data_IF_911300416135
#
_entry.id   IF_911300416135
#
_cell.length_a   1.000
_cell.length_b   1.000
_cell.length_c   1.000
_cell.angle_alpha   90.00
_cell.angle_beta   90.00
_cell.angle_gamma   90.00
#
_symmetry.space_group_name_H-M   'P 1'
#
loop_
_entity.id
_entity.type
_entity.pdbx_description
1 polymer ?
#
# COMPACT_ATOMS: atom_id res chain seq x y z
N UNK A 1 -16.66 -7.89 11.90
CA UNK A 1 -15.10 -9.04 11.13
C UNK A 1 -14.24 -7.97 9.99
N UNK A 2 -13.17 -7.94 9.82
CA UNK A 2 -12.40 -7.53 9.41
C UNK A 2 -12.59 -7.83 7.49
N UNK A 3 -12.18 -7.08 6.44
CA UNK A 3 -12.09 -7.32 5.22
C UNK A 3 -11.15 -8.49 5.11
N UNK A 4 -11.58 -9.27 4.16
CA UNK A 4 -10.54 -10.54 3.36
C UNK A 4 -9.76 -9.27 2.59
N UNK A 5 -8.39 -9.32 2.48
CA UNK A 5 -7.51 -8.59 2.02
C UNK A 5 -6.73 -9.50 0.71
N UNK A 6 -6.87 -9.20 -0.54
CA UNK A 6 -5.75 -9.61 -1.38
C UNK A 6 -4.61 -9.10 -1.91
N UNK A 7 -3.42 -9.43 -2.38
CA UNK A 7 -2.30 -8.83 -2.88
C UNK A 7 -2.59 -7.92 -3.67
N UNK A 8 -1.80 -6.63 -3.94
CA UNK A 8 -2.27 -5.68 -4.64
C UNK A 8 -3.48 -5.16 -5.10
N UNK A 9 -4.49 -5.23 -4.01
CA UNK A 9 -6.07 -4.60 -3.81
C UNK A 9 -5.65 -3.53 -3.31
N UNK A 10 -6.38 -2.41 -3.55
CA UNK A 10 -6.05 -1.11 -3.09
C UNK A 10 -7.29 -0.82 -2.12
N UNK A 11 -6.99 -0.50 -1.01
CA UNK A 11 -8.18 -0.18 0.44
C UNK A 11 -7.69 0.64 0.39
N UNK A 12 -8.79 1.69 1.78
CA UNK A 12 -8.84 2.56 1.93
C UNK A 12 -8.33 2.63 3.99
N UNK A 13 -7.34 2.81 3.85
CA UNK A 13 -7.02 2.33 5.48
C UNK A 13 -6.69 3.58 6.33
N UNK A 14 -7.16 3.47 7.64
CA UNK A 14 -6.99 4.47 8.43
C UNK A 14 -5.51 3.97 9.27
N UNK A 15 -4.54 4.93 9.00
CA UNK A 15 -3.56 5.21 9.44
C UNK A 15 -2.95 5.50 10.80
N UNK A 16 -3.99 6.74 10.98
CA UNK A 16 -3.53 6.98 12.25
C UNK A 16 -3.42 6.05 13.72
N UNK A 17 -2.96 6.31 14.61
CA UNK A 17 -2.01 7.01 15.22
C UNK A 17 -0.58 6.95 13.91
N UNK A 18 -0.26 8.39 13.89
CA UNK A 18 1.19 8.32 12.94
C UNK A 18 2.13 9.32 13.73
N UNK A 19 3.53 9.14 13.44
CA UNK A 19 4.13 10.62 13.89
C UNK A 19 5.29 10.70 13.11
N UNK A 20 5.20 11.95 12.94
CA UNK A 20 6.31 13.18 12.59
C UNK A 20 5.76 13.26 10.72
N UNK A 21 6.78 12.98 10.07
CA UNK A 21 6.24 12.85 8.55
C UNK A 21 5.98 11.82 7.91
N UNK A 22 5.53 10.68 8.59
CA UNK A 22 4.75 9.17 8.26
C UNK A 22 3.20 9.98 7.26
N UNK A 23 2.72 9.57 6.40
CA UNK A 23 1.27 9.79 6.22
C UNK A 23 0.60 8.96 7.09
N UNK A 24 -0.25 9.82 7.49
CA UNK A 24 -1.26 9.94 8.32
C UNK A 24 -2.93 9.95 8.27
N UNK A 25 -3.91 9.82 8.75
CA UNK A 25 -5.23 9.84 8.52
C UNK A 25 -5.42 8.49 7.93
N UNK A 26 -7.31 8.61 7.18
CA UNK A 26 -7.27 7.67 6.39
C UNK A 26 -7.16 7.83 4.75
N UNK A 27 -6.40 6.51 4.23
CA UNK A 27 -5.46 6.90 2.68
C UNK A 27 -6.22 5.52 2.01
N UNK A 28 -5.42 6.09 0.76
CA UNK A 28 -5.25 4.58 -0.21
C UNK A 28 -4.38 4.11 0.02
N UNK A 29 -4.56 2.85 0.31
CA UNK A 29 -2.83 1.88 0.56
C UNK A 29 -3.29 0.79 -0.60
N UNK A 30 -2.24 0.19 -1.10
CA UNK A 30 -1.62 -0.96 -1.48
C UNK A 30 -2.01 -2.01 -0.76
N UNK A 31 -2.19 -3.04 -1.07
CA UNK A 31 -1.71 -4.32 -0.32
C UNK A 31 -0.68 -4.99 -0.36
N UNK A 32 0.33 -5.24 0.21
CA UNK A 32 1.80 -5.91 -0.78
C UNK A 32 1.65 -6.89 0.47
N UNK A 33 1.47 -7.02 1.41
CA UNK A 33 1.79 -8.47 1.56
C UNK A 33 1.20 -9.52 1.16
N UNK A 34 1.68 -10.72 0.98
CA UNK A 34 1.62 -12.08 -0.14
C UNK A 34 0.06 -12.46 0.33
N UNK A 35 -0.82 -13.15 -0.39
CA UNK A 35 -1.73 -13.71 -0.15
C UNK A 35 -1.89 -14.77 1.14
N UNK A 36 -0.71 -15.35 1.28
CA UNK A 36 -0.55 -16.78 2.13
C UNK A 36 -0.34 -16.21 3.77
N UNK A 37 0.35 -14.91 3.75
CA UNK A 37 0.00 -13.88 5.24
C UNK A 37 -1.12 -13.25 5.48
N UNK A 38 -1.54 -13.18 4.30
CA UNK A 38 -3.05 -11.89 4.55
C UNK A 38 -3.98 -13.14 4.63
N UNK A 39 -4.23 -14.13 5.16
CA UNK A 39 -5.31 -15.57 5.54
C UNK A 39 -4.95 -16.22 6.50
N UNK A 40 -3.21 -15.92 7.12
CA UNK A 40 -3.26 -16.43 8.26
C UNK A 40 -3.01 -15.84 9.42
N UNK A 41 -2.20 -14.34 9.45
CA UNK A 41 -2.78 -13.50 10.43
C UNK A 41 -3.01 -12.03 10.59
N UNK A 42 -3.44 -11.50 11.92
CA UNK A 42 -4.48 -10.53 11.68
C UNK A 42 -4.02 -9.12 11.03
N UNK A 43 -3.03 -9.40 10.62
CA UNK A 43 -2.29 -7.62 10.28
C UNK A 43 -1.69 -8.21 8.71
N UNK A 44 -1.82 -6.53 8.00
CA UNK A 44 -1.12 -7.01 6.48
C UNK A 44 -0.29 -5.59 6.31
N UNK A 45 0.29 -6.14 5.61
CA UNK A 45 1.72 -5.15 4.88
C UNK A 45 1.16 -3.85 3.99
N UNK A 46 1.01 -2.67 3.87
CA UNK A 46 0.28 -1.42 3.16
C UNK A 46 1.51 -0.73 2.49
N UNK A 47 1.02 -0.52 1.67
CA UNK A 47 2.07 0.86 1.03
C UNK A 47 0.87 1.96 0.73
N UNK A 48 1.12 3.25 1.58
CA UNK A 48 0.15 4.12 1.48
C UNK A 48 0.19 4.75 0.14
N UNK A 49 -0.72 5.31 -0.79
CA UNK A 49 -0.40 6.09 -2.20
C UNK A 49 -0.89 7.82 -1.87
N UNK A 50 -0.18 8.57 -2.31
CA UNK A 50 -0.31 10.04 -2.31
C UNK A 50 -0.40 10.99 -3.48
N UNK A 51 -1.21 11.60 -3.66
CA UNK A 51 -0.68 12.45 -4.75
C UNK A 51 0.06 13.71 -4.54
N UNK A 52 1.01 13.97 -3.53
CA UNK A 52 1.35 14.92 -3.59
C UNK A 52 2.95 14.20 -2.95
N UNK A 53 4.18 14.87 -3.23
CA UNK A 53 5.69 14.69 -2.92
C UNK A 53 6.55 14.67 -4.28
N UNK A 54 7.38 14.56 -4.07
CA UNK A 54 8.60 14.17 -5.01
C UNK A 54 8.66 12.73 -5.86
N UNK A 55 8.77 12.93 -6.94
CA UNK A 55 9.51 11.03 -7.50
C UNK A 55 10.71 10.64 -7.17
N UNK A 56 10.84 9.57 -6.28
CA UNK A 56 11.56 9.02 -6.26
C UNK A 56 11.77 7.53 -6.37
N UNK A 57 12.91 7.22 -6.86
CA UNK A 57 13.16 5.69 -7.11
C UNK A 57 12.58 4.57 -6.12
N UNK A 58 12.17 4.95 -4.68
CA UNK A 58 11.73 4.03 -4.30
C UNK A 58 9.69 4.57 -4.24
N UNK A 59 9.20 5.29 -5.22
CA UNK A 59 8.02 5.45 -5.55
C UNK A 59 7.53 5.16 -6.87
N UNK A 60 6.18 4.48 -6.86
CA UNK A 60 5.46 4.02 -7.90
C UNK A 60 4.63 4.92 -8.74
N UNK A 61 4.91 5.78 -9.82
CA UNK A 61 3.93 6.42 -9.82
C UNK A 61 2.31 5.98 -10.77
N UNK A 62 1.82 6.39 -10.77
CA UNK A 62 -0.27 5.60 -10.78
C UNK A 62 -1.00 6.59 -11.10
N UNK A 63 -1.62 6.10 -12.01
CA UNK A 63 -3.48 6.23 -12.03
C UNK A 63 -4.51 5.52 -11.77
N UNK A 64 -5.10 6.08 -11.05
CA UNK A 64 -5.78 5.13 -9.80
C UNK A 64 -7.37 6.61 -9.41
N UNK A 65 -8.83 5.56 -9.85
CA UNK A 65 -9.82 6.41 -10.14
C UNK A 65 -9.56 7.97 -10.02
N UNK A 66 -8.97 8.45 -11.54
CA UNK A 66 -8.76 9.10 -12.28
C UNK A 66 -7.99 9.81 -11.66
N UNK A 67 -7.19 9.71 -10.65
CA UNK A 67 -5.75 10.48 -9.73
C UNK A 67 -4.78 10.01 -10.02
N UNK A 68 -3.71 10.76 -10.35
CA UNK A 68 -2.43 10.83 -10.57
C UNK A 68 -1.34 10.98 -9.08
N UNK A 69 -1.17 10.22 -8.58
CA UNK A 69 -0.41 9.76 -7.87
C UNK A 69 0.97 8.69 -7.77
N UNK A 70 1.30 8.99 -6.73
CA UNK A 70 2.64 7.54 -6.10
C UNK A 70 1.87 6.78 -5.39
N UNK A 71 2.60 5.17 -5.19
CA UNK A 71 2.53 4.33 -4.18
C UNK A 71 4.14 4.07 -3.48
N UNK A 72 4.29 4.66 -2.26
CA UNK A 72 4.69 5.23 -1.56
C UNK A 72 5.60 3.99 -0.99
N UNK A 73 6.90 3.34 -1.43
CA UNK A 73 7.19 2.20 -0.79
C UNK A 73 7.84 2.72 0.16
N UNK A 74 8.56 3.53 -0.03
CA UNK A 74 9.66 3.83 1.34
C UNK A 74 8.84 4.16 2.80
N UNK A 75 7.47 4.04 2.85
CA UNK A 75 6.51 4.49 3.66
C UNK A 75 5.93 2.81 4.41
N UNK A 76 5.92 1.89 3.69
CA UNK A 76 5.60 0.61 3.78
C UNK A 76 5.58 0.62 5.65
N UNK A 77 4.48 0.09 6.04
CA UNK A 77 3.76 -0.62 7.19
C UNK A 77 2.69 -1.68 7.25
N UNK A 78 2.90 -2.35 8.57
CA UNK A 78 2.09 -3.20 9.04
C UNK A 78 0.68 -2.45 9.84
N UNK A 79 -0.04 -2.95 9.53
CA UNK A 79 -1.33 -2.55 9.84
C UNK A 79 -2.45 -4.24 10.42
N UNK A 80 -3.35 -3.83 11.32
CA UNK A 80 -4.32 -4.82 11.86
C UNK A 80 -5.05 -4.53 10.90
N UNK A 81 -5.99 -5.65 10.69
CA UNK A 81 -7.13 -5.50 9.37
C UNK A 81 -8.04 -5.08 10.14
N UNK A 82 -8.26 -4.48 11.05
CA UNK A 82 -9.41 -4.10 11.08
C UNK A 82 -9.28 -2.36 10.91
N UNK A 83 -8.46 -1.79 11.05
CA UNK A 83 -7.89 -1.13 10.15
C UNK A 83 -8.30 -0.78 8.37
N UNK A 84 -8.38 -1.65 7.96
CA UNK A 84 -8.85 -1.97 6.38
C UNK A 84 -10.65 -1.34 6.54
N UNK A 85 -10.85 -0.54 5.95
CA UNK A 85 -12.51 -0.06 5.77
C UNK A 85 -12.91 0.06 4.58
N UNK A 86 -12.18 -0.04 3.78
CA UNK A 86 -12.91 -0.35 2.20
C UNK A 86 -12.22 -0.58 1.06
N UNK A 87 -12.74 -2.07 0.21
CA UNK A 87 -11.91 -2.15 -0.93
C UNK A 87 -12.21 -1.53 -1.88
N UNK A 88 -11.23 -0.56 -2.32
CA UNK A 88 -11.26 0.40 -3.54
C UNK A 88 -10.99 -0.49 -4.98
N UNK A 89 -10.15 -1.66 -5.58
CA UNK A 89 -10.04 -2.11 -6.30
C UNK A 89 -9.12 -2.54 -6.61
N UNK A 90 -8.07 -2.89 -7.63
CA UNK A 90 -6.79 -3.76 -7.66
C UNK A 90 -6.45 -2.85 -8.82
N UNK A 91 -4.54 -3.13 -8.65
CA UNK A 91 -3.77 -2.35 -9.39
C UNK A 91 -3.42 -3.41 -10.90
N UNK A 92 -2.74 -2.97 -11.58
CA UNK A 92 -3.29 -3.97 -12.94
C UNK A 92 -1.56 -4.68 -12.94
N UNK A 93 -1.51 -5.81 -13.63
CA UNK A 93 -0.01 -6.50 -13.68
C UNK A 93 0.93 -5.62 -13.77
N UNK A 94 1.25 -5.11 -15.24
CA UNK A 94 2.76 -3.59 -15.05
C UNK A 94 2.83 -3.25 -13.98
N UNK A 95 1.78 -2.49 -12.86
CA UNK A 95 2.15 -1.78 -11.76
C UNK A 95 2.54 -2.72 -11.06
N UNK A 96 1.70 -3.73 -10.28
CA UNK A 96 2.21 -5.16 -9.42
C UNK A 96 3.54 -5.40 -9.86
N UNK A 97 4.11 -5.37 -10.85
CA UNK A 97 5.63 -6.06 -11.13
C UNK A 97 6.57 -5.08 -11.34
N UNK A 98 6.20 -4.23 -10.89
CA UNK A 98 7.22 -2.79 -10.77
C UNK A 98 7.07 -2.48 -9.10
N UNK A 99 5.87 -2.93 -8.54
CA UNK A 99 6.05 -2.75 -7.15
C UNK A 99 7.03 -3.35 -6.62
N UNK A 100 6.89 -4.87 -7.16
CA UNK A 100 7.70 -6.05 -6.22
C UNK A 100 9.07 -5.74 -6.76
N UNK A 101 9.71 -5.44 -8.07
CA UNK A 101 10.56 -4.76 -8.28
C UNK A 101 11.52 -3.90 -7.61
N UNK A 102 10.61 -2.98 -7.05
CA UNK A 102 11.14 -2.14 -6.45
C UNK A 102 11.48 -2.30 -4.97
N UNK A 103 10.60 -3.57 -4.44
CA UNK A 103 11.09 -3.74 -3.28
C UNK A 103 12.01 -4.66 -3.00
N UNK A 104 12.47 -5.65 -3.96
CA UNK A 104 13.69 -5.95 -4.38
C UNK A 104 14.69 -5.38 -4.45
N UNK A 105 14.55 -4.48 -5.14
CA UNK A 105 15.80 -3.23 -4.83
C UNK A 105 15.94 -2.64 -3.30
N UNK A 106 14.84 -2.24 -2.76
CA UNK A 106 14.61 -1.56 -1.65
C UNK A 106 15.33 -2.74 -0.76
N UNK A 107 15.47 -4.20 -0.69
CA UNK A 107 15.51 -4.62 0.33
C UNK A 107 17.05 -5.53 -0.17
N UNK A 108 17.31 -5.34 -1.38
CA UNK A 108 18.79 -6.14 -1.45
C UNK A 108 19.52 -5.70 -0.86
N UNK A 109 21.04 -6.31 -0.67
CA UNK A 109 22.33 -6.34 0.30
C UNK A 109 22.78 -5.24 -0.70
#
# INVERSE_FOLDING_TARGET
>A
MALVASRFEVHLVRLDPTVGREIRKTRTCLIISPDEMNRHIDTVIVAPMTTQGRAYPTRVPIRFQRKTGQIVLDQIRTVDKIRLVKRLGTVNKPTADKVLAILGELFAP
#
